data_IF_750275333050
#
_entry.id   IF_750275333050
#
_cell.length_a   1.000
_cell.length_b   1.000
_cell.length_c   1.000
_cell.angle_alpha   90.00
_cell.angle_beta   90.00
_cell.angle_gamma   90.00
#
_symmetry.space_group_name_H-M   'P 1'
#
loop_
_entity.id
_entity.type
_entity.pdbx_description
1 polymer ?
#
# COMPACT_ATOMS: atom_id res chain seq x y z
N UNK A 1 1.86 4.89 -21.23
CA UNK A 1 0.31 5.49 -21.29
C UNK A 1 0.85 6.29 -19.69
N UNK A 2 0.11 7.65 -19.55
CA UNK A 2 0.38 8.34 -19.01
C UNK A 2 0.38 7.83 -17.14
N UNK A 3 1.24 7.85 -16.52
CA UNK A 3 0.45 7.17 -14.65
C UNK A 3 -0.40 7.44 -13.94
N UNK A 4 -0.90 7.34 -12.31
CA UNK A 4 -1.87 7.71 -12.05
C UNK A 4 -1.25 8.90 -11.64
N UNK A 5 -2.50 9.87 -11.91
CA UNK A 5 -1.90 11.13 -11.63
C UNK A 5 -1.84 11.20 -9.47
N UNK A 6 -0.67 12.28 -9.15
CA UNK A 6 -0.53 12.29 -8.13
C UNK A 6 -1.84 12.89 -6.86
N UNK A 7 -2.33 13.73 -7.45
CA UNK A 7 -3.72 13.99 -6.68
C UNK A 7 -4.52 12.41 -6.54
N UNK A 8 -4.75 11.89 -7.56
CA UNK A 8 -5.73 10.09 -7.14
C UNK A 8 -4.64 9.81 -6.31
N UNK A 9 -3.36 9.60 -6.57
CA UNK A 9 -2.54 8.23 -5.76
C UNK A 9 -2.78 9.17 -4.23
N UNK A 10 -2.58 10.07 -3.70
CA UNK A 10 -3.04 10.92 -2.46
C UNK A 10 -4.09 10.82 -2.21
N UNK A 11 -5.37 10.73 -2.67
CA UNK A 11 -6.63 10.18 -2.61
C UNK A 11 -6.54 8.90 -1.74
N UNK A 12 -5.91 7.82 -2.56
CA UNK A 12 -5.84 6.77 -2.06
C UNK A 12 -5.40 6.13 -1.23
N UNK A 13 -4.03 7.11 -0.85
CA UNK A 13 -3.74 6.87 0.83
C UNK A 13 -3.93 7.18 1.27
N UNK A 14 -4.98 8.42 1.64
CA UNK A 14 -5.78 8.92 2.63
C UNK A 14 -6.75 8.02 2.91
N UNK A 15 -7.19 7.54 2.28
CA UNK A 15 -8.07 5.95 2.25
C UNK A 15 -7.99 4.90 2.80
N UNK A 16 -6.60 4.57 2.41
CA UNK A 16 -5.79 3.18 3.31
C UNK A 16 -5.07 3.72 4.37
N UNK A 17 -4.95 4.85 4.69
CA UNK A 17 -4.64 5.32 6.30
C UNK A 17 -6.31 5.29 6.90
N UNK A 18 -7.26 5.71 6.73
CA UNK A 18 -8.28 5.90 7.50
C UNK A 18 -8.76 4.50 7.67
N UNK A 19 -8.57 3.21 6.69
CA UNK A 19 -9.24 2.10 6.57
C UNK A 19 -8.26 1.46 7.33
N UNK A 20 -7.17 1.08 7.67
CA UNK A 20 -6.06 1.01 8.45
C UNK A 20 -6.63 1.27 10.03
N UNK A 21 -6.33 2.49 10.61
CA UNK A 21 -6.97 2.86 11.52
C UNK A 21 -8.26 2.45 12.18
N UNK A 22 -9.32 2.18 11.37
CA UNK A 22 -10.35 1.49 11.48
C UNK A 22 -10.67 0.64 11.80
N UNK A 23 -9.94 -0.48 10.45
CA UNK A 23 -10.27 -1.94 10.52
C UNK A 23 -8.86 -2.81 10.88
N UNK A 24 -7.88 -2.14 11.37
CA UNK A 24 -6.57 -2.66 11.63
C UNK A 24 -5.68 -3.46 10.76
N UNK A 25 -4.43 -2.77 10.61
CA UNK A 25 -3.38 -3.84 10.20
C UNK A 25 -2.90 -5.30 10.16
N UNK A 26 -3.27 -5.87 9.13
CA UNK A 26 -2.75 -7.64 8.89
C UNK A 26 -1.11 -7.63 8.27
N UNK A 27 -0.73 -8.47 9.55
CA UNK A 27 0.75 -8.67 9.40
C UNK A 27 1.03 -10.12 9.58
N UNK A 28 0.29 -11.10 8.86
CA UNK A 28 0.55 -12.75 8.97
C UNK A 28 1.14 -12.83 7.14
N UNK A 29 1.80 -13.40 7.09
CA UNK A 29 2.97 -13.61 5.71
C UNK A 29 2.14 -14.58 4.71
N UNK A 30 1.27 -15.44 5.36
CA UNK A 30 0.54 -16.28 4.01
C UNK A 30 -0.46 -15.58 3.39
N UNK A 31 -1.54 -14.33 3.85
CA UNK A 31 -2.45 -13.99 3.41
C UNK A 31 -2.17 -12.76 3.15
N UNK A 32 -3.13 -11.31 2.39
CA UNK A 32 -2.90 -10.31 2.37
C UNK A 32 -3.97 -9.90 3.02
N UNK A 33 -5.18 -10.27 3.71
CA UNK A 33 -5.94 -9.73 4.82
C UNK A 33 -6.37 -11.20 5.54
N UNK A 34 -6.95 -10.37 6.82
CA UNK A 34 -7.51 -11.42 7.55
C UNK A 34 -8.89 -12.37 7.21
N UNK A 35 -9.15 -13.54 7.33
CA UNK A 35 -10.22 -14.11 7.05
C UNK A 35 -11.59 -13.82 7.99
N UNK A 36 -10.99 -13.48 9.62
CA UNK A 36 -12.03 -13.37 10.81
C UNK A 36 -12.61 -12.05 10.78
N UNK A 37 -11.74 -10.76 10.45
CA UNK A 37 -11.72 -9.50 10.46
C UNK A 37 -12.07 -8.66 9.70
N UNK A 38 -11.59 -7.14 9.32
CA UNK A 38 -11.57 -6.39 8.00
C UNK A 38 -10.38 -5.64 8.02
N UNK A 39 -9.29 -6.32 8.33
CA UNK A 39 -7.77 -5.76 8.94
C UNK A 39 -7.13 -6.10 7.60
N UNK A 40 -6.57 -5.46 6.95
CA UNK A 40 -5.86 -5.89 5.73
C UNK A 40 -4.01 -5.18 5.68
N UNK A 41 -3.54 -6.06 5.18
CA UNK A 41 -2.40 -5.13 4.86
C UNK A 41 -2.08 -4.17 3.76
N UNK A 42 -0.64 -3.68 3.69
CA UNK A 42 -0.56 -2.80 2.78
C UNK A 42 -1.12 -2.91 1.39
N UNK A 43 -0.68 -3.71 0.68
CA UNK A 43 -0.86 -4.44 -0.74
C UNK A 43 -2.46 -4.45 -0.60
N UNK A 44 -3.02 -5.45 0.22
CA UNK A 44 -4.64 -5.39 -0.09
C UNK A 44 -5.56 -4.22 0.06
N UNK A 45 -4.62 -3.09 0.96
CA UNK A 45 -5.97 -2.15 1.40
C UNK A 45 -5.56 -1.12 0.34
N UNK A 46 -4.42 -1.22 -0.23
CA UNK A 46 -4.19 -0.49 -1.74
C UNK A 46 -5.26 -1.22 -2.92
N UNK A 47 -5.23 -1.95 -3.05
CA UNK A 47 -6.15 -3.00 -3.89
C UNK A 47 -7.55 -2.37 -3.57
N UNK A 48 -8.16 -2.77 -2.33
CA UNK A 48 -9.51 -2.71 -2.14
C UNK A 48 -9.81 -0.81 -2.34
N UNK A 49 -8.64 -0.13 -1.91
CA UNK A 49 -8.82 1.14 -2.07
C UNK A 49 -9.41 1.58 -3.44
N UNK A 50 -8.34 1.38 -4.71
CA UNK A 50 -8.47 1.69 -6.03
C UNK A 50 -9.75 1.24 -6.32
N UNK A 51 -9.84 -0.44 -6.20
CA UNK A 51 -11.02 -1.16 -6.95
C UNK A 51 -12.11 -1.45 -6.43
N UNK A 52 -12.70 -0.89 -5.29
CA UNK A 52 -13.47 -0.96 -4.27
C UNK A 52 -14.15 -2.20 -3.80
N UNK A 53 -13.15 -2.94 -4.20
CA UNK A 53 -13.72 -4.72 -4.11
C UNK A 53 -12.23 -4.81 -3.18
N UNK A 54 -12.38 -6.64 -2.93
CA UNK A 54 -11.09 -7.37 -2.27
C UNK A 54 -11.66 -8.74 -2.53
N UNK A 55 -10.84 -9.36 -3.51
CA UNK A 55 -10.94 -11.01 -3.98
C UNK A 55 -10.88 -11.22 -3.06
N UNK A 56 -11.80 -13.02 -2.67
CA UNK A 56 -11.65 -13.67 -1.69
C UNK A 56 -10.16 -14.19 -1.37
N UNK A 57 -9.62 -14.55 -2.48
CA UNK A 57 -8.34 -15.40 -2.44
C UNK A 57 -7.35 -14.60 -1.58
N UNK A 58 -7.62 -13.05 -1.27
CA UNK A 58 -6.52 -12.02 -0.42
C UNK A 58 -6.73 -12.62 0.22
N UNK A 59 -7.80 -13.23 1.16
CA UNK A 59 -7.86 -14.13 2.64
C UNK A 59 -7.46 -15.50 2.93
N UNK A 60 -7.63 -16.22 1.92
CA UNK A 60 -6.81 -17.45 1.35
C UNK A 60 -5.25 -18.26 1.54
N UNK A 61 -5.42 -18.69 2.51
CA UNK A 61 -4.18 -19.41 3.04
C UNK A 61 -3.40 -20.43 1.94
N UNK A 62 -3.02 -20.14 0.73
CA UNK A 62 -2.41 -20.97 -0.03
C UNK A 62 -1.34 -20.50 -1.35
N UNK A 63 -0.73 -20.98 -1.17
CA UNK A 63 0.40 -20.44 -2.11
C UNK A 63 -0.06 -20.24 -3.51
N UNK A 64 -0.85 -20.85 -3.95
CA UNK A 64 -2.09 -20.61 -5.02
C UNK A 64 -2.41 -19.24 -5.09
N UNK A 65 -3.48 -18.79 -4.09
CA UNK A 65 -4.28 -17.94 -4.14
C UNK A 65 -3.00 -16.99 -3.30
N UNK A 66 -2.56 -17.01 -2.96
CA UNK A 66 -0.96 -15.29 -2.50
C UNK A 66 -0.70 -15.07 -3.95
N UNK A 67 -0.17 -16.55 -4.85
CA UNK A 67 0.45 -15.74 -6.30
C UNK A 67 -0.44 -15.54 -7.66
N UNK A 68 -1.87 -15.48 -7.19
CA UNK A 68 -2.93 -15.00 -7.76
C UNK A 68 -3.36 -13.74 -7.83
N UNK A 69 -2.88 -13.62 -5.81
CA UNK A 69 -3.36 -12.00 -5.16
C UNK A 69 -2.49 -10.87 -5.75
N UNK A 70 -0.87 -11.73 -6.09
CA UNK A 70 0.56 -11.00 -6.41
C UNK A 70 -0.12 -10.66 -7.83
N UNK A 71 -0.77 -11.24 -9.10
CA UNK A 71 -0.91 -11.38 -10.23
C UNK A 71 -1.92 -10.07 -10.29
N UNK A 72 -3.49 -9.97 -9.75
CA UNK A 72 -4.13 -9.51 -9.40
C UNK A 72 -3.76 -7.69 -9.57
N UNK A 73 -2.47 -7.66 -7.98
CA UNK A 73 -1.95 -6.31 -8.15
C UNK A 73 -0.94 -5.94 -9.45
N UNK A 74 -0.87 -6.63 -9.66
CA UNK A 74 0.61 -6.48 -10.81
C UNK A 74 -0.42 -5.90 -12.24
N UNK A 75 -1.28 -6.88 -12.19
CA UNK A 75 -1.97 -6.80 -13.50
C UNK A 75 -3.08 -5.39 -13.14
N UNK A 76 -3.24 -4.25 -12.19
CA UNK A 76 -3.93 -2.98 -11.75
C UNK A 76 -2.49 -2.11 -12.16
N UNK A 77 -2.54 -1.33 -13.21
CA UNK A 77 -1.52 -0.48 -13.36
C UNK A 77 -1.66 0.50 -12.34
N UNK A 78 -2.72 1.28 -11.92
CA UNK A 78 -3.23 1.97 -11.04
C UNK A 78 -3.26 1.48 -9.19
N UNK A 79 -3.21 0.41 -9.22
CA UNK A 79 -2.17 -0.13 -7.56
C UNK A 79 -0.80 -0.53 -7.66
N UNK A 80 -0.43 -0.57 -8.66
CA UNK A 80 0.74 -0.63 -9.03
C UNK A 80 1.51 0.67 -8.84
N UNK A 81 1.10 1.54 -9.31
CA UNK A 81 1.25 3.08 -9.08
C UNK A 81 1.11 3.45 -7.58
N UNK A 82 -0.09 3.33 -6.77
CA UNK A 82 -0.10 3.63 -5.21
C UNK A 82 1.16 2.40 -4.68
N UNK A 83 1.53 1.36 -4.95
CA UNK A 83 2.34 0.78 -4.02
C UNK A 83 3.62 1.16 -4.42
N UNK A 84 3.92 1.62 -5.74
CA UNK A 84 5.63 1.87 -6.02
C UNK A 84 5.73 3.20 -5.41
N UNK A 85 4.77 4.12 -5.58
CA UNK A 85 4.72 5.51 -4.79
C UNK A 85 5.04 5.63 -2.68
N UNK A 86 4.48 4.13 -2.64
CA UNK A 86 4.76 3.98 -1.29
C UNK A 86 5.82 3.17 -1.02
N UNK A 87 6.23 2.46 -2.12
CA UNK A 87 7.70 1.62 -1.84
C UNK A 87 8.78 2.62 -1.82
N UNK A 88 8.79 3.87 -2.94
CA UNK A 88 9.78 4.62 -3.29
C UNK A 88 9.87 6.10 -1.99
N UNK A 89 8.68 6.23 -1.53
CA UNK A 89 9.01 7.34 -0.23
C UNK A 89 9.15 6.77 0.74
N UNK A 90 9.29 5.23 1.23
CA UNK A 90 9.71 4.44 2.22
C UNK A 90 11.18 4.48 1.98
N UNK A 91 11.60 3.89 1.01
CA UNK A 91 13.46 3.87 0.10
C UNK A 91 14.06 5.29 0.91
N UNK A 92 13.39 6.45 0.36
CA UNK A 92 13.70 7.59 0.86
C UNK A 92 13.83 7.86 2.16
N UNK A 93 12.89 7.71 2.79
CA UNK A 93 13.03 7.62 4.37
C UNK A 93 13.45 7.08 5.38
N UNK A 94 14.17 5.95 4.92
CA UNK A 94 14.51 4.89 5.45
C UNK A 94 15.39 4.23 4.43
N UNK A 95 16.44 4.73 3.63
CA UNK A 95 17.62 4.23 3.10
C UNK A 95 18.25 3.41 3.38
N UNK A 96 18.79 3.09 4.69
CA UNK A 96 19.53 2.10 5.76
C UNK A 96 19.05 1.06 5.64
N UNK A 97 17.70 0.41 5.36
CA UNK A 97 16.96 -0.97 5.45
C UNK A 97 17.32 -1.20 4.62
N UNK A 98 17.41 -2.63 4.54
CA UNK A 98 17.67 -3.93 3.75
C UNK A 98 16.31 -4.12 2.93
N UNK A 99 16.08 -3.66 1.91
CA UNK A 99 14.89 -3.40 1.19
C UNK A 99 14.86 -4.56 0.09
N UNK A 100 13.73 -5.97 -0.26
CA UNK A 100 13.68 -6.53 -1.15
C UNK A 100 13.13 -6.05 -3.00
N UNK A 101 13.40 -6.07 -3.52
CA UNK A 101 13.70 -5.59 -4.64
C UNK A 101 11.50 -5.57 -5.24
N UNK A 102 11.39 -6.95 -4.82
CA UNK A 102 9.65 -6.49 -5.21
C UNK A 102 9.00 -5.75 -4.41
N UNK A 103 8.41 -4.49 -4.84
CA UNK A 103 7.29 -3.89 -4.30
C UNK A 103 6.32 -4.77 -3.52
N UNK A 104 5.65 -5.61 -3.89
CA UNK A 104 4.67 -6.14 -3.11
C UNK A 104 5.34 -7.17 -1.98
N UNK A 105 6.35 -7.42 -2.18
CA UNK A 105 6.87 -8.33 -0.96
C UNK A 105 7.24 -7.33 -0.06
N UNK A 106 8.01 -6.06 -0.69
CA UNK A 106 8.61 -5.31 0.22
C UNK A 106 7.26 -4.65 1.42
N UNK A 107 6.18 -4.07 1.04
CA UNK A 107 4.94 -3.60 1.53
C UNK A 107 4.07 -4.84 2.26
N UNK A 108 4.02 -5.96 1.83
CA UNK A 108 3.68 -6.80 3.16
C UNK A 108 4.21 -7.26 3.87
N UNK A 109 5.89 -7.18 3.72
CA UNK A 109 6.63 -7.09 5.22
C UNK A 109 7.33 -5.72 5.55
N UNK A 110 6.21 -4.39 5.53
CA UNK A 110 6.90 -3.26 6.27
C UNK A 110 6.48 -4.05 7.71
N UNK A 111 5.15 -3.93 7.84
CA UNK A 111 4.80 -4.43 9.75
C UNK A 111 5.61 -5.30 10.60
N UNK A 112 6.59 -6.22 9.73
CA UNK A 112 7.47 -7.05 10.37
C UNK A 112 8.87 -6.44 10.40
N UNK A 113 9.15 -5.00 9.95
CA UNK A 113 10.10 -4.89 10.76
C UNK A 113 10.23 -4.12 11.95
N UNK A 114 11.69 -3.71 12.30
CA UNK A 114 11.43 -3.64 13.70
C UNK A 114 11.13 -2.30 14.13
N UNK A 115 10.33 -1.73 15.15
CA UNK A 115 9.73 -0.60 15.39
C UNK A 115 8.70 -0.06 14.65
N UNK A 116 8.24 -0.77 13.39
CA UNK A 116 7.20 -0.40 12.16
C UNK A 116 5.77 -0.94 13.38
N UNK A 117 5.06 0.34 13.79
CA UNK A 117 3.72 0.21 13.74
C UNK A 117 2.37 0.50 13.03
N UNK A 118 1.14 0.02 13.57
CA UNK A 118 0.25 0.45 12.47
C UNK A 118 -0.19 2.16 12.43
N UNK A 119 0.28 3.03 13.58
CA UNK A 119 0.49 4.49 14.08
C UNK A 119 1.48 4.52 12.87
N UNK A 120 2.78 4.22 12.65
CA UNK A 120 3.77 4.58 11.67
C UNK A 120 3.32 4.46 10.38
N UNK A 121 2.85 3.65 10.14
CA UNK A 121 2.27 3.24 8.84
C UNK A 121 1.47 4.53 8.27
N UNK A 122 0.26 4.67 9.28
CA UNK A 122 -0.92 5.36 8.94
C UNK A 122 -0.38 6.62 8.96
N UNK A 123 1.07 7.27 9.64
CA UNK A 123 1.25 8.49 9.52
C UNK A 123 1.98 8.71 8.51
N UNK A 124 3.17 7.36 8.29
CA UNK A 124 3.93 7.48 6.40
C UNK A 124 2.76 7.73 5.23
N UNK A 125 1.32 6.95 5.24
CA UNK A 125 0.63 7.36 4.26
C UNK A 125 0.18 8.52 3.96
N UNK A 126 -0.20 9.47 5.27
CA UNK A 126 -0.83 10.80 5.12
C UNK A 126 0.45 11.56 4.90
N UNK A 127 1.56 11.29 5.46
CA UNK A 127 2.66 12.27 5.02
C UNK A 127 3.12 11.94 3.46
N UNK A 128 2.84 11.52 3.10
CA UNK A 128 3.25 10.99 1.95
C UNK A 128 1.81 11.59 0.76
N UNK A 129 0.53 11.45 1.38
CA UNK A 129 -0.75 12.19 0.44
C UNK A 129 -0.23 13.85 0.51
N UNK A 130 -0.22 13.89 1.56
CA UNK A 130 0.43 15.77 2.11
C UNK A 130 1.31 16.34 1.01
N UNK A 131 2.52 15.29 0.64
CA UNK A 131 3.37 15.63 -0.14
C UNK A 131 3.19 15.97 -1.44
N UNK A 132 2.38 14.40 -1.98
CA UNK A 132 1.62 14.70 -3.60
C UNK A 132 0.82 15.70 -3.67
N UNK A 133 -0.09 16.29 -2.63
CA UNK A 133 -0.97 16.84 -2.63
C UNK A 133 -0.59 18.66 -2.82
N UNK A 134 0.55 18.93 -2.12
CA UNK A 134 1.54 19.87 -2.01
C UNK A 134 2.18 20.05 -3.27
N UNK A 135 2.86 19.11 -3.88
CA UNK A 135 3.67 18.81 -4.99
C UNK A 135 2.26 19.74 -6.64
N UNK A 136 1.54 18.97 -6.52
CA UNK A 136 0.40 19.28 -7.29
C UNK A 136 -0.46 20.88 -7.20
N UNK A 137 0.06 21.26 -6.92
CA UNK A 137 -0.69 22.48 -6.17
C UNK A 137 0.70 23.56 -6.06
N UNK A 138 2.08 23.12 -6.59
CA UNK A 138 3.01 24.13 -6.42
C UNK A 138 2.87 24.67 -8.15
N UNK A 139 2.79 25.98 -8.20
CA UNK A 139 2.71 26.62 -9.77
C UNK A 139 4.25 26.27 -10.44
N UNK A 140 3.82 25.86 -11.68
CA UNK A 140 5.05 25.33 -11.96
C UNK A 140 5.88 26.76 -12.80
N UNK A 141 7.03 27.28 -11.90
CA UNK A 141 7.62 28.20 -12.45
C UNK A 141 8.08 28.36 -14.05
N UNK A 142 7.28 28.98 -14.06
CA UNK A 142 7.20 29.65 -15.67
C UNK A 142 9.06 30.27 -16.05
#
# INVERSE_FOLDING_TARGET
MPGTPDDVIAKHLRTMADGIDRDGLWTDDLTFADAASQALDVPASAYRTVTGRLPFLFAFPTVEASARACSLLQENAEVMDVLRAIAEHMAATWPDLDWTDDVIDRLANWPNLLGVTAELITQTLRDLAHSLSAAASAPAAA
#
